data_IF_582164906201
#
_entry.id   IF_582164906201
#
_cell.length_a   1.000
_cell.length_b   1.000
_cell.length_c   1.000
_cell.angle_alpha   90.00
_cell.angle_beta   90.00
_cell.angle_gamma   90.00
#
_symmetry.space_group_name_H-M   'P 1'
#
loop_
_entity.id
_entity.type
_entity.pdbx_description
1 polymer ?
#
# COMPACT_ATOMS: atom_id res chain seq x y z
N UNK A 1 23.09 11.93 -1.71
CA UNK A 1 22.24 10.88 -1.85
C UNK A 1 21.37 10.88 -0.22
N UNK A 2 20.35 11.51 0.13
CA UNK A 2 20.19 11.46 1.84
C UNK A 2 19.00 10.39 1.42
N UNK A 3 19.16 9.46 2.15
CA UNK A 3 17.72 8.68 2.39
C UNK A 3 17.64 8.65 3.70
N UNK A 4 16.30 9.32 3.66
CA UNK A 4 15.70 9.72 5.06
C UNK A 4 16.04 8.30 6.24
N UNK A 5 15.67 8.39 7.37
CA UNK A 5 15.87 7.38 8.60
C UNK A 5 14.69 6.87 8.50
N UNK A 6 14.61 5.44 8.80
CA UNK A 6 14.27 4.20 8.66
C UNK A 6 12.82 4.39 9.55
N UNK A 7 11.81 5.51 9.92
CA UNK A 7 10.80 5.62 10.68
C UNK A 7 9.64 6.35 9.81
N UNK A 8 10.26 6.68 8.86
CA UNK A 8 9.03 7.48 7.41
C UNK A 8 9.18 6.82 6.06
N UNK A 9 8.19 6.43 5.80
CA UNK A 9 7.97 6.00 4.30
C UNK A 9 8.87 6.89 3.83
N UNK A 10 9.57 5.69 2.61
CA UNK A 10 10.89 5.65 2.10
C UNK A 10 10.89 7.22 1.20
N UNK A 11 11.51 8.37 1.25
CA UNK A 11 11.14 9.77 0.36
C UNK A 11 12.60 9.08 -0.18
N UNK A 12 12.59 9.36 -1.40
CA UNK A 12 14.26 9.38 -2.60
C UNK A 12 14.28 10.86 -2.89
N UNK A 13 15.16 11.49 -2.04
CA UNK A 13 15.61 13.34 -2.55
C UNK A 13 17.28 12.89 -3.44
N UNK A 14 17.12 13.25 -4.88
CA UNK A 14 18.03 13.00 -5.87
C UNK A 14 18.11 14.37 -6.26
N UNK A 15 19.59 15.05 -5.94
CA UNK A 15 20.10 16.16 -6.29
C UNK A 15 21.02 16.07 -7.99
N UNK A 16 21.30 15.26 -8.21
CA UNK A 16 22.09 14.68 -9.27
C UNK A 16 21.53 13.15 -9.81
N UNK A 17 20.76 13.73 -11.43
CA UNK A 17 20.67 12.52 -12.81
C UNK A 17 21.76 12.28 -13.56
N UNK A 18 22.20 11.55 -13.62
CA UNK A 18 22.82 11.51 -14.41
C UNK A 18 21.51 11.23 -15.86
N UNK A 19 21.80 12.48 -17.15
CA UNK A 19 20.82 12.63 -17.88
C UNK A 19 20.89 11.39 -18.62
N UNK A 20 21.55 10.29 -18.44
CA UNK A 20 20.66 9.08 -19.51
C UNK A 20 20.41 7.65 -18.65
N UNK A 21 20.08 8.05 -16.81
CA UNK A 21 19.44 7.08 -16.38
C UNK A 21 17.54 6.82 -16.86
N UNK A 22 17.60 5.32 -16.53
CA UNK A 22 16.28 5.08 -17.12
C UNK A 22 15.33 4.92 -15.47
N UNK A 23 14.17 5.12 -15.71
CA UNK A 23 13.31 4.68 -14.33
C UNK A 23 13.60 3.19 -13.81
N UNK A 24 13.92 1.85 -14.43
CA UNK A 24 14.80 0.98 -14.08
C UNK A 24 15.93 1.39 -12.78
N UNK A 25 17.39 2.00 -13.68
CA UNK A 25 18.48 2.18 -13.10
C UNK A 25 18.26 2.92 -11.47
N UNK A 26 16.99 3.64 -12.09
CA UNK A 26 16.96 4.72 -10.19
C UNK A 26 16.16 3.65 -9.21
N UNK A 27 15.14 2.94 -9.87
CA UNK A 27 14.36 1.89 -8.75
C UNK A 27 15.44 1.02 -8.62
N UNK A 28 16.52 0.43 -9.20
CA UNK A 28 17.25 -0.95 -9.02
C UNK A 28 18.15 -0.62 -7.83
N UNK A 29 18.64 0.49 -8.31
CA UNK A 29 19.53 1.27 -7.27
C UNK A 29 18.87 1.49 -5.83
N UNK A 30 17.70 2.08 -5.84
CA UNK A 30 16.89 2.22 -4.12
C UNK A 30 16.48 0.58 -3.82
N UNK A 31 15.79 -0.68 -5.03
CA UNK A 31 15.80 -1.84 -4.07
C UNK A 31 17.44 -2.03 -3.64
N UNK A 32 18.67 -2.34 -4.44
CA UNK A 32 19.38 -2.54 -3.79
C UNK A 32 20.20 -1.69 -2.71
N UNK A 33 20.17 -1.13 -2.52
CA UNK A 33 20.31 0.05 -1.55
C UNK A 33 19.48 0.16 -0.24
N UNK A 34 18.41 -0.78 -0.23
CA UNK A 34 17.69 -1.15 0.94
C UNK A 34 17.36 -2.28 0.85
N UNK A 35 18.22 -3.16 -0.01
CA UNK A 35 18.23 -4.91 0.08
C UNK A 35 16.79 -5.50 -0.63
N UNK A 36 16.28 -4.94 -1.37
CA UNK A 36 14.54 -5.34 -1.71
C UNK A 36 14.86 -6.41 -2.60
N UNK A 37 14.67 -7.68 -2.38
CA UNK A 37 14.00 -8.51 -3.71
C UNK A 37 12.95 -8.58 -3.94
N UNK A 38 12.00 -8.54 -2.91
CA UNK A 38 10.49 -8.65 -3.38
C UNK A 38 9.86 -6.87 -4.41
N UNK A 39 10.34 -6.92 -5.17
CA UNK A 39 10.46 -5.55 -6.13
C UNK A 39 8.93 -5.37 -6.69
N UNK A 40 8.19 -6.41 -7.25
CA UNK A 40 6.97 -6.56 -7.89
C UNK A 40 5.83 -5.80 -7.35
N UNK A 41 6.17 -5.64 -5.94
CA UNK A 41 5.01 -4.87 -5.61
C UNK A 41 5.39 -3.12 -5.08
N UNK A 42 6.69 -2.98 -5.72
CA UNK A 42 6.91 -1.47 -5.21
C UNK A 42 7.03 -0.36 -6.53
N UNK A 43 7.02 0.58 -6.55
CA UNK A 43 7.35 2.12 -7.16
C UNK A 43 7.74 3.24 -7.11
N UNK A 44 7.99 4.08 -7.82
CA UNK A 44 8.94 5.73 -7.35
C UNK A 44 7.56 6.29 -8.10
N UNK A 45 6.44 6.48 -7.15
CA UNK A 45 6.15 7.52 -7.33
C UNK A 45 6.40 9.59 -7.09
N UNK A 46 6.50 10.04 -7.96
CA UNK A 46 6.33 11.59 -8.42
C UNK A 46 4.80 12.46 -8.18
N UNK A 47 5.28 13.62 -7.92
CA UNK A 47 3.94 14.45 -8.16
C UNK A 47 3.77 15.20 -9.39
N UNK A 48 2.91 14.98 -10.12
CA UNK A 48 2.54 15.75 -11.31
C UNK A 48 1.31 17.11 -11.43
N UNK A 49 1.74 18.06 -11.48
CA UNK A 49 0.94 19.02 -11.35
C UNK A 49 -0.01 18.81 -9.92
N UNK A 50 -1.54 18.59 -9.89
CA UNK A 50 -2.15 18.51 -9.16
C UNK A 50 -2.53 17.06 -8.52
N UNK A 51 -1.76 15.82 -8.96
CA UNK A 51 -1.80 14.40 -8.72
C UNK A 51 -0.62 14.11 -8.86
N UNK A 52 -0.71 13.01 -8.91
CA UNK A 52 1.01 11.57 -9.10
C UNK A 52 0.86 11.06 -10.25
N UNK A 53 2.19 10.38 -10.41
CA UNK A 53 2.45 9.29 -11.27
C UNK A 53 3.34 8.58 -10.94
N UNK A 54 3.44 7.04 -11.41
CA UNK A 54 4.22 6.32 -11.30
C UNK A 54 5.92 6.24 -12.34
N UNK A 55 6.74 6.29 -12.07
CA UNK A 55 8.04 6.56 -13.05
C UNK A 55 8.07 4.79 -13.49
N UNK A 56 8.56 5.56 -15.27
CA UNK A 56 7.86 3.61 -15.88
C UNK A 56 9.26 3.49 -16.01
N UNK A 57 9.57 2.13 -15.90
CA UNK A 57 10.39 1.97 -15.66
C UNK A 57 11.42 1.76 -17.25
N UNK A 58 11.05 1.80 -18.05
CA UNK A 58 11.82 1.82 -19.64
C UNK A 58 11.65 2.63 -20.20
N UNK A 59 11.50 3.87 -19.36
CA UNK A 59 11.92 5.51 -20.13
C UNK A 59 12.83 5.71 -19.42
N UNK A 60 13.00 7.08 -19.64
CA UNK A 60 14.62 7.82 -19.12
C UNK A 60 13.68 8.64 -18.30
N UNK A 61 14.36 8.69 -17.15
CA UNK A 61 13.82 9.59 -15.44
C UNK A 61 13.63 11.38 -15.90
N UNK A 62 14.44 11.99 -16.87
CA UNK A 62 13.78 12.86 -17.47
C UNK A 62 12.97 13.53 -18.44
N UNK A 63 12.75 12.22 -19.46
CA UNK A 63 11.93 12.03 -20.55
C UNK A 63 10.18 12.07 -20.02
N UNK A 64 10.38 11.95 -18.71
CA UNK A 64 8.70 11.91 -17.76
C UNK A 64 8.55 13.26 -17.15
N UNK A 65 7.44 13.34 -16.73
CA UNK A 65 6.80 14.56 -16.58
C UNK A 65 7.29 14.87 -15.04
N UNK A 66 8.59 14.60 -14.31
CA UNK A 66 9.32 14.73 -13.62
C UNK A 66 9.20 16.54 -13.04
N UNK A 67 8.80 16.56 -12.18
CA UNK A 67 9.65 17.57 -11.79
C UNK A 67 11.07 18.04 -11.57
N UNK A 68 11.04 19.83 -12.45
CA UNK A 68 12.19 20.05 -12.33
C UNK A 68 13.14 20.52 -11.19
N UNK A 69 12.29 20.98 -10.45
CA UNK A 69 12.99 21.74 -9.30
C UNK A 69 13.90 20.34 -8.42
N UNK A 70 15.39 20.92 -7.69
CA UNK A 70 16.59 20.32 -7.56
C UNK A 70 16.22 20.27 -5.79
N UNK A 71 16.06 19.05 -4.71
CA UNK A 71 15.95 17.76 -5.47
C UNK A 71 15.12 17.40 -5.92
N UNK A 72 15.06 16.62 -7.04
CA UNK A 72 14.28 15.64 -7.51
C UNK A 72 13.21 14.74 -6.13
N UNK A 73 12.21 14.69 -6.16
CA UNK A 73 11.87 13.77 -4.96
C UNK A 73 10.79 12.63 -5.73
N UNK A 74 11.41 11.57 -5.09
CA UNK A 74 10.80 10.67 -5.55
C UNK A 74 9.73 9.84 -4.59
N UNK A 75 8.87 9.10 -4.21
CA UNK A 75 8.56 8.15 -3.00
C UNK A 75 8.20 6.60 -3.79
N UNK A 76 9.13 5.96 -2.31
CA UNK A 76 9.56 4.54 -3.16
C UNK A 76 8.12 4.34 -2.28
N UNK A 77 7.20 3.57 -2.99
CA UNK A 77 6.12 2.92 -1.89
C UNK A 77 5.69 1.54 -2.73
N UNK A 78 4.72 0.85 -1.71
CA UNK A 78 3.74 -0.23 -2.33
C UNK A 78 2.98 0.12 -3.24
N UNK A 79 2.90 -0.54 -4.54
CA UNK A 79 2.15 0.34 -5.96
C UNK A 79 1.21 -0.87 -5.95
N UNK A 80 1.01 -2.33 -5.75
CA UNK A 80 0.71 -3.28 -5.77
C UNK A 80 0.93 -4.62 -4.24
N UNK A 81 -0.60 -4.79 -3.77
CA UNK A 81 -1.06 -4.78 -2.22
C UNK A 81 -0.97 -6.69 -2.78
N UNK A 82 -0.73 -7.53 -1.42
CA UNK A 82 -0.74 -9.16 -1.21
C UNK A 82 -2.10 -9.24 -1.66
N UNK A 83 -2.27 -10.35 -1.95
CA UNK A 83 -3.93 -11.30 -1.40
C UNK A 83 -3.23 -11.58 -0.15
N UNK A 84 -2.78 -12.01 0.06
CA UNK A 84 -2.04 -12.57 1.70
C UNK A 84 -0.83 -12.30 2.26
N UNK A 85 -0.70 -11.42 2.99
CA UNK A 85 0.27 -10.36 3.86
C UNK A 85 1.52 -11.42 4.30
N UNK A 86 0.94 -12.50 4.72
CA UNK A 86 1.86 -14.01 5.83
C UNK A 86 2.37 -14.91 4.57
N UNK A 87 1.51 -15.27 3.10
CA UNK A 87 1.83 -16.35 2.41
C UNK A 87 3.27 -15.11 1.51
N UNK A 88 2.92 -13.81 1.25
CA UNK A 88 3.67 -13.25 0.13
C UNK A 88 4.70 -11.88 0.60
N UNK A 89 5.14 -11.91 1.85
CA UNK A 89 5.69 -10.44 1.77
C UNK A 89 6.89 -11.35 2.85
N UNK A 90 8.05 -11.67 2.10
CA UNK A 90 8.98 -13.06 2.50
C UNK A 90 10.29 -12.55 3.50
N UNK A 91 10.38 -11.51 2.38
CA UNK A 91 11.46 -10.76 3.78
C UNK A 91 10.97 -9.80 4.93
N UNK A 92 11.62 -9.34 5.66
CA UNK A 92 11.46 -8.77 6.91
C UNK A 92 11.68 -7.28 6.75
N UNK A 93 11.74 -6.93 5.36
CA UNK A 93 12.42 -4.96 4.97
C UNK A 93 11.35 -5.12 3.88
N UNK A 94 10.88 -6.04 3.40
CA UNK A 94 9.23 -6.31 2.41
C UNK A 94 7.93 -5.63 3.63
N UNK A 95 8.13 -6.83 4.10
CA UNK A 95 6.80 -6.79 5.90
C UNK A 95 7.24 -5.22 6.31
N UNK A 96 8.33 -4.70 6.19
CA UNK A 96 8.33 -3.06 7.54
C UNK A 96 7.77 -2.36 6.80
N UNK A 97 8.37 -2.34 5.32
CA UNK A 97 7.99 -1.11 3.95
C UNK A 97 6.19 -1.19 4.19
N UNK A 98 5.55 -1.94 3.89
CA UNK A 98 4.10 -2.23 4.16
C UNK A 98 3.63 -1.78 5.34
N UNK A 99 4.29 -2.47 6.41
CA UNK A 99 3.70 -2.09 7.80
C UNK A 99 3.65 -0.17 7.61
N UNK A 100 4.71 0.22 7.28
CA UNK A 100 5.00 1.66 7.58
C UNK A 100 3.58 2.10 6.85
N UNK A 101 3.59 2.03 5.19
CA UNK A 101 3.14 2.37 4.50
C UNK A 101 1.52 2.32 4.74
N UNK A 102 0.75 1.60 5.14
CA UNK A 102 -0.33 0.97 5.48
C UNK A 102 -0.89 1.89 6.75
N UNK A 103 0.39 1.97 7.86
CA UNK A 103 -0.21 2.35 9.35
C UNK A 103 -0.38 3.94 9.33
N UNK A 104 0.27 4.50 7.96
CA UNK A 104 0.46 6.02 7.96
C UNK A 104 -0.90 6.31 6.94
N UNK A 105 -1.42 5.29 6.12
CA UNK A 105 -2.87 5.47 5.31
C UNK A 105 -3.45 5.48 6.37
N UNK A 106 -4.16 4.79 7.34
CA UNK A 106 -4.95 4.24 8.50
C UNK A 106 -4.79 5.75 9.17
N UNK A 107 -3.56 6.49 9.84
CA UNK A 107 -3.36 7.40 10.56
C UNK A 107 -3.41 8.53 9.70
N UNK A 108 -3.50 8.94 8.86
CA UNK A 108 -3.84 10.06 7.51
C UNK A 108 -5.33 9.59 7.10
N UNK A 109 -6.33 8.42 7.57
CA UNK A 109 -7.34 8.73 7.30
C UNK A 109 -7.43 8.66 5.73
N UNK A 110 -6.72 8.06 4.62
CA UNK A 110 -6.70 7.18 3.39
C UNK A 110 -7.24 6.20 3.42
N UNK A 111 -7.07 5.02 4.39
CA UNK A 111 -8.02 3.76 4.84
C UNK A 111 -9.14 4.04 6.44
N UNK A 112 -9.87 3.84 5.85
CA UNK A 112 -11.38 3.74 6.91
C UNK A 112 -10.64 2.26 8.06
N UNK A 113 -10.61 2.77 9.53
CA UNK A 113 -10.38 2.20 10.29
C UNK A 113 -11.44 2.32 11.61
N UNK A 114 -11.81 1.10 11.89
CA UNK A 114 -13.07 1.74 13.16
C UNK A 114 -12.15 2.11 14.69
N UNK A 115 -12.47 2.48 15.44
CA UNK A 115 -12.04 2.94 16.47
C UNK A 115 -11.34 1.67 17.53
N UNK A 116 -11.96 0.66 17.57
CA UNK A 116 -11.69 -0.87 17.87
C UNK A 116 -10.50 -1.47 17.49
N UNK A 117 -10.34 -1.62 16.11
CA UNK A 117 -9.19 -2.04 14.86
C UNK A 117 -7.90 -1.21 15.28
N UNK A 118 -8.90 0.36 15.52
CA UNK A 118 -7.47 1.19 15.56
C UNK A 118 -6.71 1.01 16.94
N UNK A 119 -7.41 0.77 17.90
CA UNK A 119 -6.55 0.46 19.48
C UNK A 119 -5.76 -0.53 19.11
N UNK A 120 -6.38 -1.64 18.62
CA UNK A 120 -5.51 -3.11 18.59
C UNK A 120 -4.22 -2.64 17.55
N UNK A 121 -4.18 -2.18 16.06
CA UNK A 121 -3.63 -2.14 15.47
C UNK A 121 -2.17 -0.78 16.32
N UNK A 122 -2.46 0.36 17.16
CA UNK A 122 -1.66 0.94 17.57
C UNK A 122 -0.91 0.01 18.60
N UNK A 123 -1.42 -0.65 19.21
CA UNK A 123 -0.99 -1.83 20.25
C UNK A 123 0.36 -2.54 19.53
N UNK A 124 0.23 -3.12 18.30
CA UNK A 124 0.82 -3.84 17.56
C UNK A 124 2.41 -2.78 17.23
N UNK A 125 1.59 -1.47 16.60
CA UNK A 125 2.43 -0.76 16.43
C UNK A 125 3.71 -0.48 17.39
N UNK A 126 2.95 -0.06 18.39
CA UNK A 126 3.45 0.33 19.80
C UNK A 126 4.69 -1.22 20.36
N UNK A 127 4.17 -2.60 19.96
CA UNK A 127 4.84 -3.43 20.36
C UNK A 127 6.29 -3.87 19.32
N UNK A 128 6.28 -3.01 17.77
CA UNK A 128 7.40 -2.91 16.61
C UNK A 128 8.33 -2.07 16.97
N UNK A 129 7.04 -0.93 17.97
CA UNK A 129 8.61 0.09 17.89
C UNK A 129 9.64 0.12 19.50
N UNK A 130 8.96 -0.45 20.07
CA UNK A 130 9.27 -0.58 21.59
C UNK A 130 9.96 -1.46 22.20
N UNK A 131 9.37 -3.17 22.08
CA UNK A 131 9.86 -3.71 22.16
C UNK A 131 8.72 -4.84 23.39
N UNK A 132 8.74 -5.81 24.23
CA UNK A 132 7.94 -5.58 25.33
C UNK A 132 7.36 -4.79 26.11
N UNK A 133 6.41 -4.54 26.83
CA UNK A 133 5.81 -4.07 27.76
C UNK A 133 6.73 -3.97 29.11
N UNK A 134 6.76 -2.98 29.59
CA UNK A 134 7.65 -3.22 31.36
C UNK A 134 7.23 -1.66 32.12
N UNK A 135 6.69 -2.02 33.19
CA UNK A 135 5.92 -0.98 33.56
C UNK A 135 7.01 -0.10 34.84
N UNK A 136 8.32 -0.55 34.86
CA UNK A 136 8.99 0.04 35.40
C UNK A 136 9.78 0.81 34.10
N UNK A 137 9.67 0.74 32.89
CA UNK A 137 10.50 1.79 32.21
C UNK A 137 9.32 2.56 31.47
N UNK A 138 8.06 1.82 30.86
CA UNK A 138 7.34 2.21 30.47
C UNK A 138 5.71 3.37 31.53
N UNK A 139 6.62 4.24 31.58
CA UNK A 139 5.76 5.03 32.91
C UNK A 139 4.27 5.44 31.94
N UNK A 140 2.97 6.38 32.33
CA UNK A 140 2.41 6.92 31.56
C UNK A 140 2.88 8.93 31.36
N UNK A 141 2.75 8.50 29.98
CA UNK A 141 3.10 9.54 29.12
C UNK A 141 3.91 9.21 28.07
N UNK A 142 4.71 7.97 28.30
CA UNK A 142 5.67 7.14 27.40
C UNK A 142 5.08 7.25 25.96
N UNK A 143 3.70 7.17 25.21
CA UNK A 143 3.19 7.39 23.92
C UNK A 143 2.46 8.75 23.89
N UNK A 144 2.80 9.70 24.87
CA UNK A 144 2.48 11.15 24.00
C UNK A 144 2.91 11.95 22.61
N UNK A 145 3.89 11.41 22.57
CA UNK A 145 4.75 11.80 20.77
C UNK A 145 4.20 11.19 19.93
N UNK A 146 3.51 10.16 20.16
CA UNK A 146 3.30 9.05 19.10
C UNK A 146 1.89 9.18 18.66
N UNK A 147 2.21 9.52 17.22
CA UNK A 147 0.81 9.42 16.34
C UNK A 147 0.22 8.53 16.26
N UNK A 148 -1.09 7.25 17.03
CA UNK A 148 -1.04 5.98 17.11
C UNK A 148 -2.52 5.84 16.52
N UNK A 149 -3.36 6.90 16.80
CA UNK A 149 -4.77 6.91 15.92
C UNK A 149 -5.35 8.02 15.46
N UNK A 150 -6.28 7.50 14.29
CA UNK A 150 -6.84 8.49 13.08
C UNK A 150 -7.09 9.78 14.36
N UNK A 151 -7.11 10.74 13.40
CA UNK A 151 -8.11 11.80 14.37
C UNK A 151 -9.61 12.29 14.12
N UNK A 152 -10.57 11.05 13.60
CA UNK A 152 -11.60 10.96 13.52
C UNK A 152 -12.02 9.85 15.42
N UNK A 153 -11.09 8.59 15.29
CA UNK A 153 -11.32 8.30 16.15
C UNK A 153 -10.83 8.97 17.97
N UNK A 154 -9.98 9.68 17.61
CA UNK A 154 -9.21 10.70 18.89
C UNK A 154 -10.68 11.69 19.04
N UNK A 155 -11.21 12.44 17.99
CA UNK A 155 -12.54 13.12 18.38
C UNK A 155 -13.63 12.50 18.25
N UNK A 156 -14.11 10.91 18.15
CA UNK A 156 -15.42 10.58 18.25
C UNK A 156 -15.67 10.67 19.79
N UNK A 157 -14.59 10.06 20.71
CA UNK A 157 -15.10 9.54 22.07
C UNK A 157 -14.41 10.94 22.77
N UNK A 158 -15.24 11.36 23.88
CA UNK A 158 -14.94 11.79 24.93
C UNK A 158 -14.20 11.53 25.91
N UNK A 159 -13.01 10.98 25.42
CA UNK A 159 -11.29 10.16 25.99
C UNK A 159 -10.47 10.80 25.83
N UNK A 160 -9.56 11.36 27.19
CA UNK A 160 -8.09 12.02 27.12
C UNK A 160 -7.21 11.34 26.78
N UNK A 161 -6.26 12.03 25.98
CA UNK A 161 -5.16 11.43 25.44
C UNK A 161 -4.43 10.24 26.91
N UNK A 162 -4.75 11.03 27.92
CA UNK A 162 -4.38 9.02 28.53
C UNK A 162 -5.14 8.71 29.01
N UNK A 163 -6.40 8.67 28.39
CA UNK A 163 -7.27 7.13 28.53
C UNK A 163 -7.11 6.68 27.44
N UNK A 164 -6.70 7.01 26.34
CA UNK A 164 -6.15 6.30 24.93
C UNK A 164 -5.22 5.27 25.54
N UNK A 165 -4.37 6.53 25.58
CA UNK A 165 -2.55 5.80 26.57
C UNK A 165 -2.96 4.01 27.27
N UNK A 166 -3.32 4.43 28.08
CA UNK A 166 -4.50 3.87 28.73
C UNK A 166 -4.69 2.23 28.29
N UNK A 167 -5.66 2.36 27.53
CA UNK A 167 -6.27 1.56 26.38
C UNK A 167 -5.41 0.51 25.46
N UNK A 168 -4.89 1.41 24.70
CA UNK A 168 -3.46 1.07 23.72
C UNK A 168 -2.60 0.15 25.03
N UNK A 169 -2.22 0.50 25.88
CA UNK A 169 -1.30 -0.11 27.31
C UNK A 169 -1.37 -1.63 27.75
N UNK A 170 -2.68 -1.88 27.78
CA UNK A 170 -3.32 -2.61 28.23
C UNK A 170 -3.31 -4.19 27.05
N UNK A 171 -3.37 -3.59 25.73
CA UNK A 171 -3.20 -4.42 24.55
C UNK A 171 -2.05 -5.01 24.22
N UNK A 172 -1.26 -3.27 24.41
CA UNK A 172 0.22 -3.66 24.38
C UNK A 172 1.16 -5.04 25.34
N UNK A 173 0.45 -4.60 26.76
CA UNK A 173 0.80 -5.60 27.70
C UNK A 173 0.81 -7.01 27.63
N UNK A 174 0.00 -7.49 26.51
CA UNK A 174 -0.12 -8.62 26.42
C UNK A 174 0.41 -9.11 24.70
N UNK A 175 0.51 -8.54 24.67
CA UNK A 175 1.90 -9.10 23.48
C UNK A 175 3.31 -9.28 23.71
N UNK A 176 3.62 -9.11 24.71
CA UNK A 176 4.80 -9.35 25.64
C UNK A 176 5.70 -10.82 24.78
N UNK A 177 6.57 -10.58 24.68
CA UNK A 177 7.23 -11.69 23.73
C UNK A 177 6.95 -12.03 22.28
N UNK A 178 6.47 -11.28 21.68
CA UNK A 178 6.40 -10.97 20.51
C UNK A 178 7.54 -10.42 19.51
N UNK A 179 7.94 -10.73 18.45
CA UNK A 179 9.02 -10.20 18.06
C UNK A 179 8.77 -9.06 17.36
N UNK A 180 9.50 -8.06 17.00
CA UNK A 180 9.43 -6.54 16.03
C UNK A 180 8.65 -7.22 14.60
N UNK A 181 9.40 -8.07 13.94
CA UNK A 181 8.92 -8.77 12.94
C UNK A 181 7.29 -9.73 12.60
N UNK A 182 7.34 -10.12 13.78
CA UNK A 182 6.33 -10.96 14.19
C UNK A 182 4.77 -9.98 14.30
N UNK A 183 5.15 -8.90 15.27
CA UNK A 183 4.37 -7.76 15.55
C UNK A 183 3.82 -6.66 14.14
N UNK A 184 4.99 -6.65 13.41
CA UNK A 184 4.83 -6.04 12.06
C UNK A 184 3.29 -6.82 10.99
N UNK A 185 3.66 -7.60 11.44
CA UNK A 185 3.11 -8.85 10.21
C UNK A 185 1.93 -8.99 11.08
N UNK A 186 1.27 -9.22 12.46
CA UNK A 186 0.13 -9.25 12.55
C UNK A 186 -0.58 -7.78 12.64
N UNK A 187 0.32 -6.70 12.88
CA UNK A 187 -0.44 -5.49 12.31
C UNK A 187 -1.25 -5.51 10.70
N UNK A 188 -0.64 -5.80 9.74
CA UNK A 188 -0.68 -6.20 8.43
C UNK A 188 -1.65 -7.14 8.09
N UNK A 189 -1.68 -8.21 8.91
CA UNK A 189 -2.40 -9.51 8.92
C UNK A 189 -4.33 -9.00 9.30
N UNK A 190 -4.24 -8.03 10.23
CA UNK A 190 -5.29 -7.23 10.98
C UNK A 190 -6.03 -5.99 9.20
N UNK A 191 -4.89 -5.29 9.47
CA UNK A 191 -5.26 -4.51 8.23
C UNK A 191 -5.54 -4.59 6.84
N UNK A 192 -5.19 -5.84 6.22
CA UNK A 192 -5.56 -6.29 5.02
C UNK A 192 -6.89 -6.97 4.90
N UNK A 193 -8.00 -6.94 6.37
CA UNK A 193 -9.39 -7.14 6.24
C UNK A 193 -9.84 -5.98 6.03
N UNK A 194 -9.42 -4.73 6.24
CA UNK A 194 -10.00 -3.55 6.20
C UNK A 194 -10.86 -3.42 4.95
N UNK A 195 -12.14 -3.15 4.37
CA UNK A 195 -12.67 -2.91 3.32
C UNK A 195 -11.91 -1.84 1.96
N UNK A 196 -11.06 -1.08 2.73
CA UNK A 196 -10.25 0.52 1.55
C UNK A 196 -8.72 -0.17 1.94
N UNK A 197 -8.25 -1.09 1.96
CA UNK A 197 -7.04 -1.45 2.32
C UNK A 197 -6.35 -2.15 0.51
N UNK A 198 -5.58 -1.84 0.50
CA UNK A 198 -4.78 -1.72 -0.82
C UNK A 198 -6.13 -1.30 -2.60
N UNK A 199 -6.78 -0.19 -1.93
CA UNK A 199 -7.63 0.19 -3.49
C UNK A 199 -7.74 1.32 -3.30
N UNK A 200 -7.14 1.34 -4.83
CA UNK A 200 -6.83 2.90 -5.43
C UNK A 200 -8.32 3.25 -6.01
N UNK A 201 -8.77 4.17 -5.59
CA UNK A 201 -10.05 5.02 -6.07
C UNK A 201 -9.93 5.83 -6.95
N UNK A 202 -10.55 5.92 -8.27
CA UNK A 202 -10.87 6.92 -8.92
C UNK A 202 -12.22 7.43 -9.31
N UNK A 203 -12.91 8.70 -9.74
CA UNK A 203 -13.46 9.25 -9.94
C UNK A 203 -14.23 8.88 -11.73
N UNK A 204 -15.21 8.30 -12.02
CA UNK A 204 -15.68 7.93 -13.18
C UNK A 204 -17.19 8.66 -13.28
N UNK A 205 -17.90 8.37 -14.57
CA UNK A 205 -18.89 8.55 -14.72
C UNK A 205 -19.15 7.36 -15.96
N UNK A 206 -20.37 6.85 -15.39
CA UNK A 206 -21.08 5.86 -16.48
C UNK A 206 -21.68 6.43 -17.90
N UNK A 207 -22.04 7.89 -17.81
CA UNK A 207 -22.65 8.77 -18.98
C UNK A 207 -21.90 9.39 -19.19
N UNK A 208 -21.67 10.20 -20.25
CA UNK A 208 -21.76 11.52 -20.33
C UNK A 208 -22.61 12.64 -19.66
N UNK A 209 -23.86 11.88 -19.43
CA UNK A 209 -24.92 12.79 -18.71
C UNK A 209 -24.86 12.80 -17.45
N UNK A 210 -24.16 12.56 -16.16
CA UNK A 210 -23.86 12.39 -15.38
C UNK A 210 -24.32 11.52 -14.39
N UNK A 211 -23.47 10.31 -13.97
CA UNK A 211 -23.38 9.63 -12.76
C UNK A 211 -22.40 9.53 -11.99
N UNK A 212 -22.06 10.01 -11.15
CA UNK A 212 -20.53 9.95 -10.46
C UNK A 212 -20.58 8.57 -9.89
N UNK A 213 -19.86 8.27 -10.16
CA UNK A 213 -19.05 6.69 -9.33
C UNK A 213 -17.76 6.46 -8.80
N UNK A 214 -17.29 5.74 -8.01
CA UNK A 214 -15.99 5.37 -7.71
C UNK A 214 -15.44 4.14 -8.04
N UNK A 215 -14.34 3.97 -9.37
CA UNK A 215 -13.88 3.16 -9.42
C UNK A 215 -12.86 2.96 -8.54
N UNK A 216 -12.74 1.27 -7.47
CA UNK A 216 -11.73 0.75 -6.88
C UNK A 216 -11.27 -0.03 -7.77
N UNK A 217 -9.36 -0.02 -7.76
CA UNK A 217 -8.88 -1.74 -8.23
C UNK A 217 -7.65 -1.42 -7.45
N UNK A 218 -7.97 -3.00 -7.39
CA UNK A 218 -7.34 -3.52 -6.17
C UNK A 218 -6.91 -4.91 -6.35
N UNK A 219 -6.05 -5.59 -5.67
CA UNK A 219 -5.09 -7.28 -5.95
C UNK A 219 -6.41 -8.35 -6.05
N UNK A 220 -7.74 -8.19 -5.74
CA UNK A 220 -8.80 -9.25 -6.46
C UNK A 220 -9.57 -8.43 -7.56
N UNK A 221 -9.69 -7.42 -8.44
CA UNK A 221 -10.39 -7.00 -9.44
C UNK A 221 -10.77 -5.47 -9.38
N UNK A 222 -12.06 -5.03 -10.15
CA UNK A 222 -12.60 -3.95 -10.22
C UNK A 222 -13.94 -3.92 -9.73
N UNK A 223 -13.84 -2.76 -8.74
CA UNK A 223 -14.85 -2.48 -8.19
C UNK A 223 -15.71 -1.07 -8.51
N UNK A 224 -17.43 -1.30 -8.41
CA UNK A 224 -17.70 -0.21 -8.39
C UNK A 224 -18.59 0.73 -7.37
N UNK A 225 -18.41 2.17 -7.06
CA UNK A 225 -18.89 2.11 -5.78
C UNK A 225 -19.96 3.36 -6.01
N UNK A 226 -20.61 3.89 -4.69
CA UNK A 226 -21.10 5.02 -5.10
C UNK A 226 -20.08 6.04 -4.54
N UNK A 227 -20.70 7.12 -4.67
CA UNK A 227 -19.56 8.54 -4.35
C UNK A 227 -19.15 8.66 -3.04
N UNK A 228 -20.85 8.04 -2.42
CA UNK A 228 -20.77 8.71 -1.13
C UNK A 228 -20.64 7.51 -0.10
N UNK A 229 -19.89 6.14 -0.67
CA UNK A 229 -19.72 4.86 -0.19
C UNK A 229 -18.74 3.96 -0.58
N UNK A 230 -17.04 4.18 -0.11
CA UNK A 230 -16.33 3.71 -0.21
C UNK A 230 -15.90 2.62 0.32
N UNK A 231 -16.68 1.97 1.51
CA UNK A 231 -16.51 0.83 1.92
C UNK A 231 -17.41 -0.66 1.10
N UNK A 232 -18.31 -0.37 0.83
CA UNK A 232 -19.20 -1.51 0.10
C UNK A 232 -19.06 -0.90 -1.36
N UNK A 233 -18.59 -2.51 -2.29
CA UNK A 233 -19.11 -1.48 -3.63
C UNK A 233 -20.27 -2.57 -3.88
N UNK A 234 -20.95 -1.59 -5.40
CA UNK A 234 -22.34 -2.06 -5.79
C UNK A 234 -21.99 -2.90 -6.66
N UNK A 235 -20.91 -3.16 -7.54
CA UNK A 235 -20.65 -4.18 -8.59
C UNK A 235 -19.04 -4.34 -8.63
N UNK A 236 -19.01 -5.23 -8.45
CA UNK A 236 -17.22 -6.45 -8.53
C UNK A 236 -17.28 -6.75 -9.56
N UNK A 237 -15.97 -7.26 -10.52
CA UNK A 237 -15.59 -7.68 -11.54
C UNK A 237 -14.03 -8.29 -11.06
N UNK A 238 -14.14 -9.72 -10.42
CA UNK A 238 -12.85 -10.80 -10.27
C UNK A 238 -12.57 -10.31 -11.54
N UNK A 239 -10.80 -10.70 -10.98
CA UNK A 239 -9.74 -10.93 -12.32
C UNK A 239 -9.95 -11.44 -13.21
N UNK A 240 -10.61 -12.85 -12.52
CA UNK A 240 -11.25 -14.37 -12.96
C UNK A 240 -12.12 -14.39 -14.18
N UNK A 241 -12.78 -13.38 -13.78
CA UNK A 241 -13.77 -12.77 -15.05
C UNK A 241 -14.00 -11.99 -15.92
N UNK A 242 -12.57 -11.41 -16.17
CA UNK A 242 -12.16 -10.28 -16.92
C UNK A 242 -11.72 -10.89 -18.43
N UNK A 243 -12.36 -11.04 -19.88
CA UNK A 243 -11.27 -10.71 -20.54
C UNK A 243 -10.75 -9.92 -21.09
N UNK A 244 -11.04 -8.92 -21.37
CA UNK A 244 -10.22 -7.38 -21.61
C UNK A 244 -10.72 -6.36 -20.85
N UNK A 245 -9.34 -5.43 -20.80
CA UNK A 245 -9.68 -4.07 -19.97
C UNK A 245 -8.79 -3.23 -21.21
N UNK A 246 -9.45 -1.92 -21.82
CA UNK A 246 -9.05 -1.15 -22.62
C UNK A 246 -9.81 0.52 -22.25
N UNK A 247 -9.49 1.45 -23.36
CA UNK A 247 -9.50 2.48 -23.11
C UNK A 247 -9.71 3.28 -24.98
N UNK A 248 -10.56 3.67 -24.92
CA UNK A 248 -10.61 5.07 -26.04
C UNK A 248 -10.71 6.45 -26.14
N UNK A 249 -10.09 7.31 -25.88
CA UNK A 249 -9.81 8.37 -25.65
C UNK A 249 -10.40 8.41 -24.24
N UNK A 250 -11.64 9.27 -23.81
CA UNK A 250 -12.28 8.80 -22.27
C UNK A 250 -12.75 7.79 -21.97
N UNK A 251 -13.41 7.19 -23.11
CA UNK A 251 -14.22 5.86 -22.52
C UNK A 251 -13.37 4.47 -22.72
N UNK A 252 -13.41 4.00 -21.21
CA UNK A 252 -13.00 2.94 -20.60
C UNK A 252 -13.83 1.30 -20.46
N UNK A 253 -13.18 0.61 -20.93
CA UNK A 253 -14.57 -0.62 -21.46
C UNK A 253 -13.66 -2.07 -20.67
N UNK A 254 -14.40 -2.19 -19.78
CA UNK A 254 -14.53 -3.98 -19.41
C UNK A 254 -15.55 -4.76 -20.09
N UNK A 255 -14.25 -5.78 -20.46
CA UNK A 255 -14.78 -6.79 -21.55
C UNK A 255 -15.31 -8.10 -20.47
N UNK A 256 -15.87 -8.64 -20.30
CA UNK A 256 -16.38 -9.86 -19.49
C UNK A 256 -15.57 -11.27 -20.18
N UNK A 257 -15.49 -11.96 -18.94
CA UNK A 257 -15.14 -13.39 -19.89
C UNK A 257 -16.05 -13.98 -20.42
N UNK A 258 -17.10 -13.95 -19.92
CA UNK A 258 -18.67 -15.01 -19.92
C UNK A 258 -19.41 -13.70 -21.00
N UNK A 259 -18.92 -14.35 -22.27
CA UNK A 259 -19.77 -13.31 -23.92
C UNK A 259 -21.42 -12.81 -23.36
N UNK A 260 -22.05 -13.77 -22.37
CA UNK A 260 -23.17 -13.48 -22.54
C UNK A 260 -23.50 -12.36 -21.07
N UNK A 261 -22.58 -11.57 -20.83
CA UNK A 261 -22.74 -11.12 -19.63
C UNK A 261 -22.56 -9.26 -20.29
N UNK A 262 -23.01 -8.61 -20.25
CA UNK A 262 -22.94 -6.97 -20.73
C UNK A 262 -21.71 -6.39 -20.34
N UNK A 263 -21.47 -5.96 -21.34
CA UNK A 263 -20.13 -5.22 -21.49
C UNK A 263 -19.91 -3.64 -20.23
N UNK A 264 -19.03 -3.58 -19.47
CA UNK A 264 -19.22 -2.75 -18.49
C UNK A 264 -18.61 -1.25 -19.34
N UNK A 265 -19.03 0.04 -19.16
CA UNK A 265 -18.20 0.82 -19.72
C UNK A 265 -18.65 2.15 -19.23
N UNK A 266 -17.37 2.76 -19.09
CA UNK A 266 -17.29 4.14 -17.90
C UNK A 266 -16.46 5.41 -18.28
N UNK A 267 -16.61 6.61 -18.14
CA UNK A 267 -15.52 7.89 -18.41
C UNK A 267 -14.88 8.57 -17.28
N UNK A 268 -13.77 8.77 -17.74
CA UNK A 268 -12.90 9.84 -16.76
C UNK A 268 -12.71 10.86 -17.07
N UNK A 269 -12.81 12.08 -15.98
CA UNK A 269 -11.99 13.25 -16.56
C UNK A 269 -11.04 14.05 -17.59
N UNK A 270 -9.79 12.77 -17.44
CA UNK A 270 -8.95 13.13 -18.14
C UNK A 270 -7.96 11.86 -18.82
N UNK A 271 -7.83 11.75 -19.87
CA UNK A 271 -6.92 10.45 -20.52
C UNK A 271 -5.65 10.22 -19.60
N UNK A 272 -5.16 10.89 -18.93
CA UNK A 272 -3.82 10.59 -17.70
C UNK A 272 -4.71 9.82 -16.80
N UNK A 273 -5.57 9.70 -16.32
CA UNK A 273 -6.22 9.03 -15.48
C UNK A 273 -6.64 7.10 -15.96
N UNK A 274 -7.36 7.40 -17.15
CA UNK A 274 -7.00 6.18 -17.57
C UNK A 274 -5.94 5.59 -18.34
N UNK A 275 -5.04 6.34 -18.48
CA UNK A 275 -3.74 5.35 -18.86
C UNK A 275 -3.07 5.23 -16.85
N UNK A 276 -3.57 5.51 -16.10
CA UNK A 276 -3.11 5.21 -14.98
C UNK A 276 -3.77 4.22 -14.58
N UNK A 277 -5.02 3.98 -14.83
CA UNK A 277 -6.34 3.13 -14.29
C UNK A 277 -5.50 1.50 -14.97
N UNK A 278 -5.24 1.54 -16.39
CA UNK A 278 -4.53 0.98 -17.08
C UNK A 278 -3.88 0.49 -16.89
N UNK A 279 -2.88 1.22 -16.49
CA UNK A 279 -1.37 0.43 -15.62
C UNK A 279 -1.61 -0.14 -14.85
N UNK A 280 -2.92 0.18 -13.69
CA UNK A 280 -2.68 -0.78 -12.43
C UNK A 280 -3.99 -1.82 -12.92
N UNK A 281 -4.22 -2.04 -13.56
CA UNK A 281 -5.37 -3.27 -13.86
C UNK A 281 -4.19 -4.29 -14.61
N UNK A 282 -2.99 -3.48 -15.46
CA UNK A 282 -2.58 -4.74 -15.70
C UNK A 282 -1.63 -5.23 -14.71
N UNK A 283 -0.63 -4.85 -13.86
CA UNK A 283 -0.04 -4.78 -12.82
C UNK A 283 -0.24 -5.85 -12.15
N UNK A 284 -1.51 -5.47 -11.36
CA UNK A 284 -2.17 -6.21 -10.77
C UNK A 284 -3.00 -7.79 -11.37
N UNK A 285 -3.40 -7.40 -12.23
CA UNK A 285 -3.91 -8.83 -12.79
C UNK A 285 -2.51 -9.54 -13.01
N UNK A 286 -1.39 -9.07 -13.69
CA UNK A 286 -0.40 -9.86 -13.85
C UNK A 286 0.17 -10.64 -12.69
N UNK A 287 -0.25 -9.87 -11.41
CA UNK A 287 0.57 -10.12 -9.87
C UNK A 287 -0.97 -11.39 -9.78
N UNK A 288 -1.92 -11.13 -9.99
CA UNK A 288 -3.14 -11.91 -9.88
C UNK A 288 -2.77 -13.81 -10.20
N UNK A 289 -2.13 -13.44 -11.81
CA UNK A 289 -1.87 -14.70 -12.81
C UNK A 289 -0.52 -15.37 -12.27
N UNK A 290 0.36 -14.78 -11.71
CA UNK A 290 1.56 -15.37 -11.06
C UNK A 290 1.08 -16.22 -9.81
N UNK A 291 0.31 -15.44 -8.77
CA UNK A 291 -0.07 -15.97 -7.80
C UNK A 291 -1.14 -17.22 -7.70
N UNK A 292 -1.23 -17.68 -9.35
CA UNK A 292 -2.15 -18.94 -9.54
C UNK A 292 -0.85 -20.05 -10.09
N UNK A 293 0.31 -19.55 -10.35
CA UNK A 293 1.28 -20.71 -11.06
C UNK A 293 1.99 -20.96 -9.80
N UNK A 294 3.14 -22.11 -9.87
CA UNK A 294 3.80 -22.43 -8.90
C UNK A 294 4.86 -21.14 -9.08
N UNK A 295 5.81 -21.14 -7.78
CA UNK A 295 6.39 -19.96 -7.27
C UNK A 295 7.54 -20.24 -8.26
N UNK A 296 8.06 -19.10 -8.37
CA UNK A 296 9.40 -19.50 -9.42
C UNK A 296 10.47 -19.96 -8.14
N UNK A 297 11.76 -20.48 -8.93
CA UNK A 297 12.75 -20.60 -8.31
C UNK A 297 13.28 -19.55 -7.30
N UNK A 298 13.55 -18.78 -7.67
CA UNK A 298 14.11 -17.22 -7.11
C UNK A 298 12.91 -16.81 -5.75
N UNK A 299 11.71 -17.24 -6.02
CA UNK A 299 10.61 -16.85 -4.52
C UNK A 299 10.85 -17.96 -3.53
N UNK A 300 10.98 -19.44 -4.40
CA UNK A 300 11.37 -20.80 -3.73
C UNK A 300 12.38 -20.27 -2.91
N UNK A 301 14.04 -19.97 -3.91
CA UNK A 301 15.05 -19.60 -2.76
C UNK A 301 14.69 -18.60 -1.57
N UNK A 302 13.98 -17.34 -1.86
CA UNK A 302 13.73 -16.69 -1.21
C UNK A 302 13.05 -16.94 0.22
N UNK A 303 12.16 -17.86 0.30
CA UNK A 303 10.69 -18.49 1.02
C UNK A 303 11.91 -19.21 1.94
N UNK A 304 12.70 -20.21 1.06
CA UNK A 304 13.88 -21.12 2.14
C UNK A 304 15.06 -20.18 2.82
N UNK A 305 15.46 -19.34 2.21
CA UNK A 305 16.44 -17.97 2.94
C UNK A 305 15.57 -17.37 4.45
N UNK A 306 14.78 -16.91 4.43
CA UNK A 306 14.09 -16.04 4.71
C UNK A 306 13.63 -17.33 6.39
N UNK A 307 12.96 -18.60 5.91
CA UNK A 307 12.67 -19.60 6.66
C UNK A 307 14.01 -20.00 7.72
N UNK A 308 15.18 -20.28 6.85
CA UNK A 308 16.04 -20.32 7.79
C UNK A 308 17.03 -19.35 8.70
N UNK A 309 16.70 -18.08 8.25
CA UNK A 309 17.26 -16.92 8.88
C UNK A 309 15.97 -16.32 10.55
N UNK A 310 14.97 -16.82 10.20
CA UNK A 310 13.92 -17.16 10.89
C UNK A 310 14.16 -17.96 11.75
N UNK A 311 15.01 -19.10 11.53
CA UNK A 311 15.14 -20.25 12.72
C UNK A 311 16.77 -20.12 13.36
N UNK A 312 17.58 -19.94 12.69
CA UNK A 312 18.76 -18.95 13.44
C UNK A 312 17.97 -17.67 14.77
N UNK A 313 17.44 -16.94 14.46
CA UNK A 313 16.79 -15.69 15.92
C UNK A 313 16.06 -16.20 16.52
N UNK A 314 15.51 -17.71 16.66
CA UNK A 314 15.14 -18.54 17.31
C UNK A 314 15.88 -19.63 18.88
N UNK A 315 17.38 -19.70 17.73
CA UNK A 315 17.95 -20.14 18.97
C UNK A 315 18.70 -19.66 19.62
#
# INVERSE_FOLDING_TARGET
NVLAPFSRVKTVKMCLLHVKWKGKDLFDLVCRTVGLRETWFFGLRYTVKDTYAWLKQEKHVLDQEVPKDSPITFHFLAKFFPEKVEEELVQEITQHLFFLQVKKQILDEEIFCSPEASVLLASYAVQAKYGDYDPNFHKPGFLAQDELLPKRVLMQYQMTVDMWEEKITAWYAEHRGIARDEAEMEYLKIAQDLEMYGVSYFAITQNKRDTDLLLGVDAQGLHIYSPNSKLNPNKSFPWSGIRNISYSEKEFTIKPLDKKKDVFKFYSSQLRVNKLILQLCIGNHDLFMRRRKVDSIEVQQMKAQAKEEKARKKV
#
